data_IF_435432234425
#
_entry.id   IF_435432234425
#
_cell.length_a   1.000
_cell.length_b   1.000
_cell.length_c   1.000
_cell.angle_alpha   90.00
_cell.angle_beta   90.00
_cell.angle_gamma   90.00
#
_symmetry.space_group_name_H-M   'P 1'
#
loop_
_entity.id
_entity.type
_entity.pdbx_description
1 polymer ?
#
# COMPACT_ATOMS: atom_id res chain seq x y z
N UNK A 1 1.20 19.07 5.63
CA UNK A 1 2.34 19.07 4.96
C UNK A 1 2.46 16.94 5.53
N UNK A 2 3.20 16.25 4.36
CA UNK A 2 2.94 15.62 4.17
C UNK A 2 4.66 14.84 4.73
N UNK A 3 4.96 13.33 5.28
CA UNK A 3 6.07 13.11 5.45
C UNK A 3 6.52 11.77 4.45
N UNK A 4 7.56 12.46 3.88
CA UNK A 4 8.81 11.90 2.67
C UNK A 4 9.51 11.22 3.12
N UNK A 5 9.80 9.73 2.59
CA UNK A 5 11.43 8.99 2.58
C UNK A 5 12.18 9.29 1.31
N UNK A 6 13.41 10.13 1.49
CA UNK A 6 14.26 10.18 -0.02
C UNK A 6 15.71 9.33 0.03
N UNK A 7 16.35 8.78 -0.74
CA UNK A 7 17.47 8.33 -0.76
C UNK A 7 18.18 9.82 -0.97
N UNK A 8 19.25 10.01 -0.23
CA UNK A 8 20.17 11.24 -0.78
C UNK A 8 21.41 10.71 -0.37
N UNK A 9 22.50 11.30 -1.23
CA UNK A 9 23.67 10.66 -0.94
C UNK A 9 23.85 9.20 -0.63
N UNK A 10 22.94 8.14 -0.97
CA UNK A 10 23.05 7.00 -0.91
C UNK A 10 22.31 6.43 0.70
N UNK A 11 22.51 7.95 1.21
CA UNK A 11 21.15 7.43 2.90
C UNK A 11 19.64 7.83 3.08
N UNK A 12 19.22 6.96 3.49
CA UNK A 12 17.53 7.56 3.52
C UNK A 12 17.73 8.53 4.41
N UNK A 13 16.54 9.34 4.24
CA UNK A 13 16.72 11.07 4.52
C UNK A 13 14.86 11.19 4.99
N UNK A 14 14.17 11.64 6.16
CA UNK A 14 13.17 12.25 5.86
C UNK A 14 13.06 13.59 5.33
N UNK A 15 12.01 13.83 4.65
CA UNK A 15 11.85 15.28 4.17
C UNK A 15 9.97 15.64 4.42
N UNK A 16 9.72 16.81 4.33
CA UNK A 16 8.61 17.36 4.52
C UNK A 16 8.04 17.91 3.00
N UNK A 17 6.32 17.80 2.84
CA UNK A 17 6.06 18.91 1.18
C UNK A 17 4.61 18.20 1.48
N UNK A 18 3.48 19.15 0.42
CA UNK A 18 2.79 18.49 0.00
C UNK A 18 2.74 17.35 -0.47
N UNK A 19 1.78 16.44 -0.22
CA UNK A 19 1.74 15.17 -1.00
C UNK A 19 1.42 15.43 -2.34
N UNK A 20 0.77 16.00 -3.49
CA UNK A 20 0.46 16.60 -4.34
C UNK A 20 1.66 16.97 -5.33
N UNK A 21 2.51 17.90 -4.32
CA UNK A 21 3.39 18.49 -5.13
C UNK A 21 4.70 17.90 -5.02
N UNK A 22 5.10 16.91 -3.89
CA UNK A 22 6.19 16.03 -3.82
C UNK A 22 7.32 17.36 -2.25
N UNK A 23 8.33 16.28 -1.94
CA UNK A 23 9.09 16.94 -0.84
C UNK A 23 9.64 17.90 -1.27
N UNK A 24 9.43 19.24 -0.33
CA UNK A 24 9.79 20.75 -0.24
C UNK A 24 11.49 20.92 0.82
N UNK A 25 11.13 19.94 1.43
CA UNK A 25 12.42 20.23 2.69
C UNK A 25 12.76 18.87 3.55
N UNK A 26 14.11 18.78 3.87
CA UNK A 26 14.45 18.19 4.65
C UNK A 26 14.56 17.82 6.18
N UNK A 27 14.24 17.19 6.89
CA UNK A 27 14.33 17.07 8.26
C UNK A 27 15.37 16.79 8.93
N UNK A 28 15.69 16.49 10.00
CA UNK A 28 16.89 16.63 11.05
C UNK A 28 17.00 15.26 10.48
N UNK A 29 18.75 15.17 10.18
CA UNK A 29 19.62 14.07 9.81
C UNK A 29 19.41 12.52 10.53
N UNK A 30 19.34 12.61 11.50
CA UNK A 30 18.82 11.79 12.24
C UNK A 30 17.56 11.04 12.83
N UNK A 31 16.46 11.95 12.01
CA UNK A 31 14.68 11.07 11.90
C UNK A 31 15.32 10.03 11.01
N UNK A 32 14.09 8.95 11.64
CA UNK A 32 13.95 7.92 10.53
C UNK A 32 12.64 7.61 10.95
N UNK A 33 12.12 7.00 9.87
CA UNK A 33 10.80 6.62 10.43
C UNK A 33 10.64 5.45 10.98
N UNK A 34 11.26 4.50 11.30
CA UNK A 34 11.34 3.86 12.50
C UNK A 34 11.32 4.27 13.74
N UNK A 35 12.18 5.58 13.93
CA UNK A 35 12.01 6.49 15.12
C UNK A 35 10.74 6.66 15.32
N UNK A 36 10.50 7.14 14.25
CA UNK A 36 8.86 7.91 14.45
C UNK A 36 7.38 7.28 14.62
N UNK A 37 7.91 5.77 14.33
CA UNK A 37 6.40 4.83 14.17
C UNK A 37 6.84 4.08 15.66
N UNK A 38 7.91 3.87 16.06
CA UNK A 38 8.26 2.96 17.02
C UNK A 38 8.26 3.90 18.61
N UNK A 39 8.25 5.40 18.21
CA UNK A 39 8.45 6.65 19.14
C UNK A 39 7.01 7.02 20.34
N UNK A 40 7.29 7.63 21.19
CA UNK A 40 5.99 8.34 21.46
C UNK A 40 4.88 9.20 21.09
N UNK A 41 4.07 8.93 21.48
CA UNK A 41 2.58 9.87 20.35
C UNK A 41 2.93 10.80 20.28
N UNK A 42 2.50 11.47 18.74
CA UNK A 42 2.96 12.95 18.65
C UNK A 42 4.35 12.80 18.10
N UNK A 43 4.64 12.10 17.97
CA UNK A 43 6.34 11.83 17.26
C UNK A 43 6.17 12.24 15.80
N UNK A 44 5.37 12.02 15.12
CA UNK A 44 5.38 12.32 13.53
C UNK A 44 4.76 13.80 13.28
N UNK A 45 3.63 14.20 14.44
CA UNK A 45 3.73 15.51 14.28
C UNK A 45 5.08 16.67 15.12
N UNK A 46 5.22 16.46 15.92
CA UNK A 46 6.74 16.83 16.64
C UNK A 46 7.57 17.10 15.44
N UNK A 47 7.72 16.23 14.48
CA UNK A 47 9.05 15.89 13.39
C UNK A 47 8.61 17.01 12.30
N UNK A 48 7.56 16.74 11.84
CA UNK A 48 6.89 17.71 10.91
C UNK A 48 7.04 19.08 10.92
N UNK A 49 7.07 19.43 12.26
CA UNK A 49 6.35 20.92 12.93
C UNK A 49 8.45 21.49 13.27
N UNK A 50 9.00 20.12 13.48
CA UNK A 50 10.96 21.08 13.76
C UNK A 50 11.43 21.66 12.69
N UNK A 51 12.02 22.60 12.69
CA UNK A 51 13.30 23.31 11.88
C UNK A 51 13.35 22.50 10.75
N UNK A 52 13.22 22.83 9.44
CA UNK A 52 14.19 22.07 7.87
C UNK A 52 15.56 22.60 8.46
N UNK A 53 15.85 21.07 7.58
CA UNK A 53 17.46 21.20 7.70
C UNK A 53 18.23 21.65 6.50
N UNK A 54 17.21 21.77 5.48
CA UNK A 54 17.62 22.39 4.11
C UNK A 54 16.47 22.12 3.48
N UNK A 55 16.84 22.60 1.89
CA UNK A 55 15.89 22.17 1.02
C UNK A 55 16.12 20.99 0.36
N UNK A 56 15.15 20.02 0.00
CA UNK A 56 15.35 18.71 -0.82
C UNK A 56 16.39 18.79 -2.44
N UNK A 57 17.99 18.28 -1.72
CA UNK A 57 18.76 18.45 -3.59
C UNK A 57 18.25 17.99 -4.34
N UNK A 58 18.56 18.46 -5.79
CA UNK A 58 18.20 17.50 -7.15
C UNK A 58 18.81 16.37 -7.12
N UNK A 59 17.77 15.36 -7.70
CA UNK A 59 18.39 13.92 -7.73
C UNK A 59 18.22 13.22 -6.74
N UNK A 60 17.21 13.89 -5.77
CA UNK A 60 16.97 12.89 -4.10
C UNK A 60 15.94 11.79 -4.70
N UNK A 61 15.42 10.28 -4.65
CA UNK A 61 14.76 9.66 -5.02
C UNK A 61 13.91 9.32 -4.09
N UNK A 62 12.65 9.42 -4.48
CA UNK A 62 11.57 8.55 -3.55
C UNK A 62 11.70 7.53 -2.84
N UNK A 63 11.80 7.00 -1.75
CA UNK A 63 11.56 5.60 -1.08
C UNK A 63 10.33 5.58 -0.64
N UNK A 64 9.91 3.97 -0.66
CA UNK A 64 8.96 3.90 0.25
C UNK A 64 8.56 4.09 1.24
N UNK A 65 7.34 4.34 2.24
CA UNK A 65 6.97 5.42 3.54
C UNK A 65 7.32 4.17 4.65
N UNK A 66 8.11 3.45 4.59
CA UNK A 66 8.45 2.81 5.32
C UNK A 66 9.99 2.24 5.35
N UNK A 67 10.55 1.87 7.26
CA UNK A 67 11.55 1.31 7.59
C UNK A 67 11.34 -0.01 7.96
N UNK A 68 11.81 -0.27 8.62
CA UNK A 68 11.50 -1.97 9.57
C UNK A 68 10.34 -2.33 9.27
N UNK A 69 9.34 -1.46 9.15
CA UNK A 69 7.88 -1.94 9.84
C UNK A 69 7.42 -2.88 8.35
N UNK A 70 6.78 -4.12 9.17
CA UNK A 70 6.16 -5.02 8.04
C UNK A 70 4.91 -4.54 7.33
N UNK A 71 4.55 -5.25 6.21
CA UNK A 71 3.45 -4.52 5.48
C UNK A 71 2.60 -5.57 5.52
N UNK A 72 1.39 -5.99 6.31
CA UNK A 72 0.01 -6.44 6.04
C UNK A 72 -1.03 -5.94 5.30
N UNK A 73 -2.07 -6.80 5.23
CA UNK A 73 -3.09 -6.37 3.80
C UNK A 73 -4.11 -7.16 4.56
N UNK A 74 -5.23 -6.96 4.43
CA UNK A 74 -6.42 -7.33 4.56
C UNK A 74 -7.72 -7.58 3.47
N UNK A 75 -7.74 -8.88 3.66
CA UNK A 75 -8.81 -9.44 2.58
C UNK A 75 -9.93 -9.40 2.58
N UNK A 76 -11.28 -9.09 1.33
CA UNK A 76 -12.51 -9.20 1.07
C UNK A 76 -13.01 -8.60 2.21
N UNK A 77 -12.62 -7.13 2.40
CA UNK A 77 -12.94 -6.13 2.81
C UNK A 77 -14.06 -5.04 1.95
N UNK A 78 -14.13 -5.41 0.49
CA UNK A 78 -14.94 -4.57 -0.18
C UNK A 78 -16.41 -6.00 -0.62
N UNK A 79 -17.73 -5.61 -0.98
CA UNK A 79 -18.80 -6.26 -1.73
C UNK A 79 -18.17 -7.16 -2.73
N UNK A 80 -18.06 -5.79 -3.87
CA UNK A 80 -17.01 -6.39 -4.89
C UNK A 80 -15.98 -7.20 -5.19
N UNK A 81 -15.31 -6.91 -4.27
CA UNK A 81 -13.60 -7.96 -3.77
C UNK A 81 -14.52 -9.52 -3.82
N UNK A 82 -15.78 -9.32 -2.51
CA UNK A 82 -15.73 -11.01 -2.07
C UNK A 82 -16.33 -11.34 -3.63
N UNK A 83 -17.59 -10.75 -4.49
CA UNK A 83 -18.15 -11.56 -5.77
C UNK A 83 -17.34 -11.35 -6.47
N UNK A 84 -16.02 -11.22 -6.69
CA UNK A 84 -14.88 -11.66 -7.41
C UNK A 84 -14.13 -12.85 -7.20
N UNK A 85 -14.09 -12.74 -5.56
CA UNK A 85 -13.46 -13.97 -5.67
C UNK A 85 -14.43 -15.33 -5.46
N UNK A 86 -15.63 -15.15 -5.19
CA UNK A 86 -16.50 -16.26 -5.75
C UNK A 86 -16.37 -16.54 -6.82
N UNK A 87 -16.84 -15.59 -7.92
CA UNK A 87 -17.08 -16.61 -9.20
C UNK A 87 -15.48 -16.75 -9.85
N UNK A 88 -14.00 -16.48 -9.44
CA UNK A 88 -12.77 -17.02 -9.49
C UNK A 88 -12.36 -18.16 -8.94
N UNK A 89 -13.20 -18.49 -7.10
CA UNK A 89 -13.02 -19.73 -6.67
C UNK A 89 -14.11 -20.79 -7.31
N UNK A 90 -14.87 -20.63 -8.29
CA UNK A 90 -15.61 -21.81 -8.52
C UNK A 90 -16.48 -22.50 -7.67
N UNK A 91 -17.43 -21.79 -6.42
CA UNK A 91 -18.04 -21.26 -5.81
C UNK A 91 -17.59 -22.12 -4.20
N UNK A 92 -16.34 -21.94 -4.20
CA UNK A 92 -15.54 -21.61 -2.54
C UNK A 92 -16.44 -21.02 -1.77
N UNK A 93 -16.88 -21.30 -0.66
CA UNK A 93 -17.95 -20.05 0.06
C UNK A 93 -16.92 -20.10 0.87
N UNK A 94 -15.32 -19.91 1.05
CA UNK A 94 -14.35 -19.84 1.83
C UNK A 94 -14.54 -17.56 2.01
N UNK A 95 -14.68 -17.26 0.88
CA UNK A 95 -14.44 -15.51 0.94
C UNK A 95 -15.87 -15.39 1.40
N UNK A 96 -17.02 -15.65 1.28
CA UNK A 96 -18.23 -15.28 1.74
C UNK A 96 -17.96 -15.70 3.37
N UNK A 97 -18.06 -16.80 3.24
CA UNK A 97 -18.07 -16.79 5.08
C UNK A 97 -16.81 -15.88 5.68
N UNK A 98 -15.56 -15.32 5.21
CA UNK A 98 -14.89 -14.20 5.59
C UNK A 98 -15.75 -13.14 5.45
N UNK A 99 -15.87 -12.20 4.61
CA UNK A 99 -16.87 -11.27 4.40
C UNK A 99 -18.16 -11.28 5.50
N UNK A 100 -18.52 -12.18 5.68
CA UNK A 100 -19.41 -12.28 6.60
C UNK A 100 -19.02 -12.69 8.61
N UNK A 101 -17.37 -13.66 8.73
CA UNK A 101 -17.20 -13.30 9.59
C UNK A 101 -17.09 -12.11 10.56
N UNK A 102 -16.83 -12.44 12.04
CA UNK A 102 -16.59 -11.49 12.63
C UNK A 102 -14.69 -10.94 12.38
N UNK A 103 -14.09 -12.00 12.07
CA UNK A 103 -12.69 -11.87 12.23
C UNK A 103 -12.16 -11.68 10.47
N UNK A 104 -11.64 -10.62 10.24
CA UNK A 104 -11.37 -10.05 9.04
C UNK A 104 -10.36 -11.14 8.78
N UNK A 105 -9.86 -11.60 7.47
CA UNK A 105 -8.62 -11.92 6.66
C UNK A 105 -7.43 -11.00 7.08
N UNK A 106 -5.88 -11.86 7.27
CA UNK A 106 -5.26 -10.74 7.45
C UNK A 106 -4.21 -11.55 7.20
N UNK A 107 -2.91 -10.81 5.90
CA UNK A 107 -1.99 -11.67 5.93
C UNK A 107 -0.99 -10.85 5.50
N UNK A 108 0.42 -11.58 5.57
CA UNK A 108 1.71 -10.48 5.77
C UNK A 108 1.90 -10.68 3.75
N UNK A 109 1.77 -9.09 3.80
CA UNK A 109 2.05 -8.70 1.88
C UNK A 109 3.29 -8.53 1.80
N UNK A 110 4.36 -7.90 2.67
CA UNK A 110 5.66 -7.57 2.65
C UNK A 110 6.38 -8.00 3.65
N UNK A 111 7.99 -8.01 3.41
CA UNK A 111 8.66 -7.70 3.94
C UNK A 111 9.23 -6.64 4.71
N UNK A 112 10.05 -6.47 5.93
CA UNK A 112 10.34 -4.87 5.71
C UNK A 112 11.90 -4.72 4.91
N UNK A 113 11.75 -3.46 4.10
CA UNK A 113 12.42 -3.01 3.32
C UNK A 113 12.23 -3.76 1.73
N UNK A 114 11.01 -4.61 1.71
CA UNK A 114 10.84 -5.39 0.04
C UNK A 114 9.61 -4.35 -0.42
N UNK A 115 8.84 -3.43 -0.16
CA UNK A 115 8.00 -2.89 -0.70
C UNK A 115 8.16 -2.02 -1.65
N UNK A 116 7.95 -1.73 -3.24
CA UNK A 116 8.82 -1.09 -4.17
C UNK A 116 8.32 0.46 -3.93
N UNK A 117 8.83 1.61 -4.13
CA UNK A 117 8.76 2.79 -3.94
C UNK A 117 8.48 3.59 -5.32
N UNK A 118 7.53 4.69 -5.61
CA UNK A 118 7.21 5.06 -6.63
C UNK A 118 8.24 4.78 -7.85
N UNK A 119 7.65 4.90 -9.20
CA UNK A 119 8.81 4.24 -10.18
C UNK A 119 9.71 3.29 -9.85
N UNK A 120 9.74 2.12 -8.98
CA UNK A 120 10.69 1.30 -9.20
C UNK A 120 9.64 -0.06 -9.83
N UNK A 121 10.02 -0.77 -10.33
CA UNK A 121 9.08 -1.74 -10.95
C UNK A 121 8.69 -3.01 -10.00
N UNK A 122 7.07 -2.89 -10.10
CA UNK A 122 6.26 -4.11 -9.50
C UNK A 122 6.39 -5.35 -10.38
N UNK A 123 6.28 -6.44 -9.87
CA UNK A 123 6.35 -7.82 -9.83
C UNK A 123 5.46 -8.42 -10.77
N UNK A 124 5.49 -9.32 -11.74
CA UNK A 124 4.76 -10.06 -12.46
C UNK A 124 5.28 -11.44 -12.31
N UNK A 125 4.85 -12.92 -11.90
CA UNK A 125 5.10 -14.10 -12.00
C UNK A 125 5.22 -14.53 -13.37
N UNK A 126 6.93 -15.02 -13.28
CA UNK A 126 6.69 -15.84 -14.46
C UNK A 126 6.01 -17.36 -14.75
N UNK A 127 5.24 -17.98 -13.55
CA UNK A 127 4.69 -19.16 -13.28
C UNK A 127 3.18 -18.89 -13.41
N UNK A 128 2.68 -17.25 -13.67
CA UNK A 128 1.18 -17.29 -13.28
C UNK A 128 1.12 -16.33 -14.92
N UNK A 129 -0.54 -17.04 -14.92
CA UNK A 129 -1.11 -16.38 -16.62
C UNK A 129 -2.10 -15.38 -16.06
N UNK A 130 -2.39 -15.04 -14.83
CA UNK A 130 -2.89 -13.92 -14.80
C UNK A 130 -2.75 -13.15 -13.16
N UNK A 131 -2.12 -12.05 -13.40
CA UNK A 131 -1.59 -10.71 -12.30
C UNK A 131 -2.33 -10.01 -12.11
N UNK A 132 -2.72 -9.17 -11.30
CA UNK A 132 -3.53 -7.78 -11.02
C UNK A 132 -2.71 -7.09 -10.38
N UNK A 133 -2.75 -5.51 -10.62
CA UNK A 133 -2.54 -4.78 -9.19
C UNK A 133 -3.95 -4.87 -8.06
N UNK A 134 -4.02 -4.18 -7.14
CA UNK A 134 -4.53 -4.21 -6.09
C UNK A 134 -4.62 -2.70 -5.53
N UNK A 135 -5.16 -1.65 -5.99
CA UNK A 135 -5.14 -0.43 -5.05
C UNK A 135 -5.68 -0.38 -4.11
N UNK A 136 -4.97 0.53 -2.93
CA UNK A 136 -5.53 0.07 -1.89
C UNK A 136 -5.22 1.22 -0.77
N UNK A 137 -5.81 1.70 -0.11
CA UNK A 137 -5.56 2.68 1.09
C UNK A 137 -4.65 1.66 2.10
N UNK A 138 -3.35 2.75 2.21
CA UNK A 138 -2.21 1.58 3.50
C UNK A 138 -2.58 2.97 4.48
N UNK A 139 -2.98 2.12 5.60
CA UNK A 139 -3.21 2.65 7.02
C UNK A 139 -1.61 2.26 7.58
N UNK A 140 -0.86 3.58 8.40
CA UNK A 140 -0.06 3.29 9.03
C UNK A 140 -0.24 3.57 10.37
N UNK A 141 0.29 2.87 11.22
CA UNK A 141 0.38 2.69 12.86
C UNK A 141 1.28 2.75 13.28
N UNK A 142 1.29 3.04 14.45
CA UNK A 142 3.03 3.52 15.46
C UNK A 142 2.45 1.73 16.51
N UNK A 143 3.37 2.04 17.14
CA UNK A 143 3.67 0.56 18.27
C UNK A 143 2.91 0.21 18.95
N UNK A 144 1.91 1.57 19.35
CA UNK A 144 0.62 0.89 19.83
C UNK A 144 -0.84 0.76 19.39
N UNK A 145 -0.65 0.69 17.82
CA UNK A 145 -1.68 0.81 17.33
C UNK A 145 -2.64 1.63 16.76
N UNK A 146 -2.15 3.09 17.37
CA UNK A 146 -2.48 3.92 17.46
C UNK A 146 -1.94 4.63 15.23
N UNK A 147 -3.52 4.90 14.30
CA UNK A 147 -3.39 5.08 12.92
C UNK A 147 -2.96 6.63 12.85
N UNK A 148 -1.82 6.62 12.34
CA UNK A 148 -0.89 7.79 12.44
C UNK A 148 -0.66 8.41 11.11
N UNK A 149 -1.47 7.71 10.43
CA UNK A 149 -1.67 8.34 9.14
C UNK A 149 -1.97 7.43 7.70
N UNK A 150 -1.51 7.92 6.35
CA UNK A 150 -2.41 7.15 5.72
C UNK A 150 -1.32 7.23 4.55
N UNK A 151 -1.23 6.14 3.65
CA UNK A 151 -0.35 6.15 2.07
C UNK A 151 -1.07 5.62 0.76
N UNK A 152 -0.57 5.51 -0.39
CA UNK A 152 -1.23 4.27 -1.38
C UNK A 152 -0.10 3.52 -1.47
N UNK A 153 -0.84 1.85 -1.67
CA UNK A 153 -0.19 0.85 -1.46
C UNK A 153 -0.87 0.11 -2.86
N UNK A 154 -0.02 -0.91 -2.85
CA UNK A 154 -0.64 -1.74 -4.55
C UNK A 154 0.14 -3.38 -4.05
N UNK A 155 -1.28 -4.04 -3.67
CA UNK A 155 -1.02 -5.53 -3.59
C UNK A 155 -1.26 -6.02 -4.94
N UNK A 156 -0.37 -6.37 -5.35
CA UNK A 156 -0.10 -6.95 -6.77
C UNK A 156 -0.26 -8.59 -6.68
N UNK A 157 -1.15 -9.03 -7.26
CA UNK A 157 -1.85 -10.76 -6.93
C UNK A 157 -1.74 -11.25 -8.11
N UNK A 158 -0.84 -12.35 -7.98
CA UNK A 158 -1.08 -13.54 -9.19
C UNK A 158 -2.65 -14.16 -8.98
N UNK A 159 -3.77 -14.21 -9.66
CA UNK A 159 -5.17 -14.63 -9.74
C UNK A 159 -4.99 -16.05 -9.58
N UNK A 160 -4.36 -16.86 -10.75
CA UNK A 160 -4.05 -17.74 -11.41
C UNK A 160 -3.42 -18.97 -9.96
N UNK A 161 -2.40 -18.24 -9.25
CA UNK A 161 -2.17 -18.87 -8.05
C UNK A 161 -2.95 -19.06 -7.01
N UNK A 162 -3.80 -17.72 -6.31
CA UNK A 162 -4.63 -17.05 -5.40
C UNK A 162 -6.06 -18.40 -5.62
N UNK A 163 -6.80 -18.61 -7.07
CA UNK A 163 -7.77 -19.08 -7.14
C UNK A 163 -7.28 -20.79 -7.44
N UNK A 164 -5.90 -21.11 -7.66
CA UNK A 164 -6.06 -22.24 -7.58
C UNK A 164 -5.99 -23.22 -5.91
N UNK A 165 -5.52 -22.76 -5.36
CA UNK A 165 -5.87 -23.34 -3.83
C UNK A 165 -5.78 -21.95 -3.01
N UNK A 166 -6.98 -22.02 -1.74
CA UNK A 166 -6.45 -20.73 -0.94
C UNK A 166 -5.26 -20.91 -0.17
N UNK A 167 -4.96 -22.22 0.02
CA UNK A 167 -3.60 -22.73 1.21
C UNK A 167 -2.19 -21.92 0.09
N UNK A 168 -2.48 -21.74 -1.01
CA UNK A 168 -1.33 -20.39 -2.09
C UNK A 168 -1.54 -19.25 -1.68
N UNK A 169 -2.14 -18.86 -0.97
CA UNK A 169 -2.65 -17.10 -0.39
C UNK A 169 -0.78 -16.77 -0.59
N UNK A 170 -0.03 -17.33 0.54
CA UNK A 170 1.51 -16.62 0.47
C UNK A 170 1.99 -16.47 -0.79
N UNK A 171 2.26 -17.36 -1.81
CA UNK A 171 2.48 -17.50 -3.01
C UNK A 171 2.30 -16.43 -3.58
N UNK A 172 0.69 -16.04 -3.78
CA UNK A 172 0.46 -15.59 -4.37
C UNK A 172 0.20 -14.27 -4.39
N UNK A 173 0.44 -13.77 -2.93
CA UNK A 173 0.87 -12.53 -2.29
C UNK A 173 1.99 -12.04 -1.91
N UNK A 174 2.94 -12.81 -1.84
CA UNK A 174 4.34 -12.33 -0.97
C UNK A 174 5.24 -12.67 -1.66
N UNK A 175 6.01 -12.12 -2.80
CA UNK A 175 6.75 -12.28 -3.65
C UNK A 175 7.80 -11.10 -4.72
N UNK A 176 8.90 -11.38 -4.73
CA UNK A 176 9.57 -10.37 -5.47
C UNK A 176 8.91 -9.29 -6.06
N UNK A 177 8.98 -7.85 -5.35
CA UNK A 177 7.90 -6.63 -6.34
C UNK A 177 6.49 -7.02 -6.39
N UNK A 178 5.86 -7.66 -5.74
CA UNK A 178 4.42 -8.23 -5.29
C UNK A 178 3.91 -6.35 -4.61
N UNK A 179 4.52 -5.75 -3.84
CA UNK A 179 4.24 -4.58 -3.08
C UNK A 179 4.56 -3.71 -3.30
N UNK A 180 3.90 -2.44 -4.00
CA UNK A 180 4.25 -0.76 -3.93
C UNK A 180 3.75 -0.35 -2.91
N UNK A 181 4.65 1.23 -2.09
CA UNK A 181 4.09 1.76 -0.93
C UNK A 181 4.31 2.97 -1.40
N UNK A 182 3.59 4.24 -1.35
CA UNK A 182 3.91 5.45 -1.41
C UNK A 182 2.68 6.47 -2.20
N UNK A 183 2.82 8.15 -2.55
CA UNK A 183 4.48 8.19 -2.48
C UNK A 183 4.42 8.88 -1.20
N UNK A 184 4.13 8.82 0.00
CA UNK A 184 4.36 9.48 1.17
C UNK A 184 3.77 8.83 2.26
N UNK A 185 3.99 9.49 3.47
CA UNK A 185 2.97 9.51 4.68
C UNK A 185 2.16 10.65 4.79
N UNK A 186 1.05 10.95 4.65
CA UNK A 186 -0.21 11.78 5.38
C UNK A 186 -0.54 11.36 6.48
N UNK A 187 0.15 12.92 7.45
CA UNK A 187 -0.52 12.34 8.89
C UNK A 187 -2.38 12.51 8.73
N UNK A 188 -2.53 11.78 9.45
CA UNK A 188 -4.50 11.45 9.85
C UNK A 188 -4.82 13.46 9.81
N UNK A 189 -4.15 14.03 10.69
CA UNK A 189 -4.50 15.89 10.89
C UNK A 189 -4.77 16.33 9.44
N UNK A 190 -3.94 15.78 8.60
CA UNK A 190 -3.91 16.37 7.08
C UNK A 190 -4.25 15.78 6.07
N UNK A 191 -5.33 14.67 6.47
CA UNK A 191 -5.65 13.84 5.41
C UNK A 191 -6.86 14.28 5.15
N UNK A 192 -7.66 13.91 4.08
CA UNK A 192 -9.61 14.08 4.28
C UNK A 192 -10.06 13.05 5.15
N UNK A 193 -10.75 12.88 5.40
CA UNK A 193 -11.62 11.88 5.92
C UNK A 193 -11.64 10.92 5.18
N UNK A 194 -10.96 9.23 5.66
CA UNK A 194 -11.44 8.39 4.62
C UNK A 194 -12.74 8.64 3.84
N UNK A 195 -13.83 8.37 4.53
CA UNK A 195 -15.15 8.34 3.88
C UNK A 195 -15.31 9.08 2.66
N UNK A 196 -14.37 10.18 2.43
CA UNK A 196 -14.16 11.30 1.12
C UNK A 196 -13.42 10.77 0.36
N UNK A 197 -12.21 10.09 1.08
CA UNK A 197 -11.34 9.49 -0.47
C UNK A 197 -12.09 8.72 -1.26
N UNK A 198 -11.55 8.85 -2.72
CA UNK A 198 -11.81 8.11 -3.99
C UNK A 198 -10.61 7.44 -4.27
N UNK A 199 -10.23 6.24 -4.59
CA UNK A 199 -9.10 4.98 -5.27
C UNK A 199 -9.38 5.07 -6.55
N UNK A 200 -8.48 5.85 -6.97
CA UNK A 200 -8.54 5.06 -8.78
C UNK A 200 -7.25 4.92 -9.14
N UNK A 201 -7.48 3.80 -9.92
CA UNK A 201 -6.40 3.16 -10.68
C UNK A 201 -6.87 3.48 -12.72
N UNK A 202 -5.50 3.05 -12.69
CA UNK A 202 -4.77 3.16 -14.61
C UNK A 202 -3.86 2.72 -14.82
N UNK A 203 -4.52 1.42 -15.71
CA UNK A 203 -3.24 0.85 -16.30
C UNK A 203 -2.94 1.17 -17.44
N UNK A 204 -1.46 1.81 -18.06
CA UNK A 204 -1.19 2.00 -19.50
C UNK A 204 -0.17 0.79 -20.35
N UNK A 205 -0.45 0.14 -21.30
CA UNK A 205 0.22 -0.17 -22.18
C UNK A 205 0.73 0.21 -23.67
N UNK A 206 2.07 0.29 -24.21
CA UNK A 206 2.55 1.03 -24.78
C UNK A 206 1.86 2.30 -25.07
N UNK A 207 2.04 3.49 -23.96
CA UNK A 207 1.15 4.61 -23.71
C UNK A 207 0.09 4.52 -24.01
N UNK A 208 -1.40 3.53 -23.91
CA UNK A 208 -2.36 3.73 -24.07
C UNK A 208 -2.91 3.18 -23.17
N UNK A 209 -4.34 3.48 -22.74
CA UNK A 209 -4.65 2.93 -21.35
C UNK A 209 -5.59 1.90 -22.07
N UNK A 210 -5.39 1.01 -21.06
CA UNK A 210 -5.87 -0.51 -21.48
C UNK A 210 -7.32 -0.98 -20.30
N UNK A 211 -6.31 0.46 -19.50
CA UNK A 211 -7.98 -0.08 -18.17
C UNK A 211 -8.18 1.55 -16.89
N UNK A 212 -8.75 1.50 -16.99
CA UNK A 212 -9.35 2.53 -15.24
C UNK A 212 -10.48 2.31 -15.28
N UNK A 213 -10.49 2.33 -13.56
CA UNK A 213 -11.83 2.45 -12.59
C UNK A 213 -11.45 3.13 -11.67
N UNK A 214 -12.48 3.21 -10.65
CA UNK A 214 -12.38 3.86 -9.26
C UNK A 214 -13.18 3.46 -8.32
N UNK A 215 -12.94 3.48 -6.97
CA UNK A 215 -14.10 3.10 -5.76
C UNK A 215 -13.96 4.31 -4.77
N UNK A 216 -15.03 3.95 -4.27
CA UNK A 216 -14.71 5.19 -2.92
C UNK A 216 -14.37 4.02 -1.78
N UNK A 217 -13.70 4.42 -0.90
CA UNK A 217 -13.18 3.83 0.83
C UNK A 217 -14.41 4.04 0.93
N UNK A 218 -15.23 4.61 1.20
CA UNK A 218 -16.75 4.42 2.54
C UNK A 218 -17.21 3.16 1.95
N UNK A 219 -16.88 2.57 0.40
CA UNK A 219 -17.76 1.44 0.41
C UNK A 219 -17.17 0.11 1.30
N UNK A 220 -16.26 0.45 1.79
CA UNK A 220 -15.76 -0.44 2.62
C UNK A 220 -16.25 -1.07 3.56
N UNK A 221 -16.50 -2.22 4.40
CA UNK A 221 -17.70 -2.75 4.96
C UNK A 221 -16.34 -2.98 6.87
N UNK A 222 -15.40 -3.15 6.39
CA UNK A 222 -14.67 -2.85 7.68
C UNK A 222 -13.89 -1.32 8.20
N UNK A 223 -14.24 -1.15 9.32
CA UNK A 223 -13.33 0.11 10.03
C UNK A 223 -12.13 -0.14 9.64
N UNK A 224 -11.29 0.85 9.68
CA UNK A 224 -9.68 0.94 9.72
C UNK A 224 -9.69 0.80 11.18
N UNK A 225 -9.78 1.38 11.70
CA UNK A 225 -9.57 0.72 13.56
C UNK A 225 -9.88 -0.72 13.77
N UNK A 226 -10.95 -1.40 13.56
CA UNK A 226 -11.04 -2.61 13.78
C UNK A 226 -9.92 -3.58 12.90
N UNK A 227 -9.71 -3.00 11.75
CA UNK A 227 -8.69 -3.89 11.36
C UNK A 227 -7.58 -4.05 11.66
N UNK A 228 -6.87 -2.21 12.20
CA UNK A 228 -5.55 -2.14 13.40
C UNK A 228 -5.73 -3.13 14.28
N UNK A 229 -7.08 -3.28 14.96
CA UNK A 229 -6.88 -3.76 16.74
C UNK A 229 -6.76 -5.08 16.23
N UNK A 230 -7.84 -5.70 14.76
CA UNK A 230 -7.32 -7.03 14.75
C UNK A 230 -5.81 -7.75 14.60
N UNK A 231 -5.30 -6.95 13.56
CA UNK A 231 -3.63 -7.09 13.38
C UNK A 231 -2.62 -6.54 15.06
N UNK A 232 -3.19 -6.14 15.82
CA UNK A 232 -2.61 -5.86 17.01
C UNK A 232 -2.71 -7.11 17.83
N UNK A 233 -3.62 -7.62 17.98
CA UNK A 233 -4.62 -8.48 18.91
C UNK A 233 -3.38 -10.22 19.09
N UNK A 234 -2.71 -10.06 17.78
CA UNK A 234 -1.78 -11.32 17.72
C UNK A 234 -0.56 -10.75 17.44
N UNK A 235 -0.04 -9.64 17.31
CA UNK A 235 1.39 -9.57 16.69
C UNK A 235 1.90 -8.09 17.70
N UNK A 236 3.68 -8.24 18.01
CA UNK A 236 4.16 -7.92 18.76
C UNK A 236 4.83 -6.60 17.73
N UNK A 237 4.46 -5.22 17.60
CA UNK A 237 4.99 -4.62 16.51
C UNK A 237 5.81 -3.31 16.65
N UNK A 238 6.83 -3.19 17.53
CA UNK A 238 7.51 -2.15 17.86
C UNK A 238 8.37 -0.83 17.11
N UNK A 239 7.73 -1.18 16.16
CA UNK A 239 8.29 -0.65 15.24
C UNK A 239 7.06 0.33 14.71
N UNK A 240 5.74 -0.53 14.88
CA UNK A 240 4.67 -0.12 14.21
C UNK A 240 4.45 -0.91 12.89
N UNK A 241 3.57 -0.78 12.03
CA UNK A 241 3.42 -1.45 10.42
C UNK A 241 2.54 -0.73 9.87
N UNK A 242 2.41 -1.32 8.61
CA UNK A 242 1.59 -0.86 7.48
C UNK A 242 0.50 -2.14 6.99
N UNK A 243 -0.76 -1.54 6.98
CA UNK A 243 -1.83 -2.29 6.60
C UNK A 243 -2.89 -1.66 5.45
N UNK A 244 -2.44 -2.79 4.53
CA UNK A 244 -3.44 -2.44 3.18
C UNK A 244 -4.72 -2.90 3.52
N UNK A 245 -5.60 -2.01 2.95
CA UNK A 245 -7.28 -2.23 3.63
C UNK A 245 -8.39 -3.08 2.49
N UNK A 246 -7.39 -3.62 1.68
CA UNK A 246 -8.35 -3.86 0.30
C UNK A 246 -8.74 -3.43 -0.75
N UNK A 247 -9.34 -3.54 -1.81
CA UNK A 247 -9.86 -3.17 -2.84
C UNK A 247 -11.00 -3.63 -3.34
N UNK A 248 -11.86 -2.33 -4.31
CA UNK A 248 -12.89 -2.51 -4.58
C UNK A 248 -12.57 -2.99 -6.03
N UNK A 249 -11.68 -1.97 -6.78
CA UNK A 249 -11.22 -2.04 -8.23
C UNK A 249 -10.66 -3.90 -8.07
N UNK A 250 -11.28 -4.17 -9.48
CA UNK A 250 -11.38 -5.51 -9.89
C UNK A 250 -11.07 -5.35 -11.43
N UNK A 251 -10.14 -5.65 -12.17
CA UNK A 251 -9.70 -5.46 -13.16
C UNK A 251 -10.60 -7.07 -13.94
N UNK A 252 -10.86 -6.87 -15.49
CA UNK A 252 -11.94 -8.03 -15.67
C UNK A 252 -10.97 -8.97 -15.84
N UNK A 253 -11.25 -10.58 -16.21
CA UNK A 253 -10.57 -11.61 -16.18
C UNK A 253 -9.53 -11.88 -17.69
N UNK A 254 -9.82 -11.02 -18.55
CA UNK A 254 -9.09 -11.18 -19.99
C UNK A 254 -7.81 -10.07 -19.82
N UNK A 255 -7.92 -8.91 -18.66
CA UNK A 255 -6.95 -7.93 -18.35
C UNK A 255 -5.80 -8.89 -17.18
N UNK A 256 -4.59 -8.53 -17.64
CA UNK A 256 -3.01 -9.85 -17.21
C UNK A 256 -2.16 -8.55 -17.03
N UNK A 257 -1.52 -7.95 -16.43
CA UNK A 257 -0.16 -7.31 -16.29
C UNK A 257 0.87 -8.08 -17.17
N UNK A 258 1.46 -7.12 -17.45
CA UNK A 258 2.66 -7.60 -18.54
C UNK A 258 3.87 -6.58 -18.51
N UNK A 259 4.85 -7.09 -18.37
CA UNK A 259 6.20 -6.29 -18.75
C UNK A 259 6.23 -5.23 -19.38
N UNK A 260 6.11 -4.06 -18.95
CA UNK A 260 6.16 -2.42 -19.28
C UNK A 260 5.01 -2.02 -19.48
N UNK A 261 4.24 -2.66 -18.54
CA UNK A 261 2.69 -1.90 -17.98
C UNK A 261 3.33 -0.70 -17.23
N UNK A 262 2.49 0.48 -17.28
CA UNK A 262 2.78 1.44 -15.98
C UNK A 262 1.39 1.36 -15.21
N UNK A 263 1.60 0.92 -13.95
CA UNK A 263 0.76 0.98 -12.87
C UNK A 263 0.33 2.42 -12.45
N UNK A 264 -0.64 2.99 -12.36
CA UNK A 264 -0.96 4.17 -11.59
C UNK A 264 -1.86 4.55 -10.66
N UNK A 265 -1.98 4.83 -9.19
CA UNK A 265 -3.16 4.56 -8.11
C UNK A 265 -2.88 5.84 -7.76
N UNK A 266 -4.08 6.66 -7.58
CA UNK A 266 -4.32 7.62 -7.11
C UNK A 266 -5.13 7.80 -6.14
N UNK A 267 -5.00 8.62 -4.64
CA UNK A 267 -6.12 8.67 -3.84
C UNK A 267 -6.15 10.06 -3.30
N UNK A 268 -7.42 9.91 -3.01
CA UNK A 268 -7.61 11.73 -2.76
C UNK A 268 -6.81 12.00 -1.54
N UNK A 269 -6.20 13.41 -1.84
CA UNK A 269 -5.38 13.73 -0.70
C UNK A 269 -3.66 12.99 -0.46
N UNK A 270 -3.68 11.92 -1.37
CA UNK A 270 -2.51 11.27 -0.68
C UNK A 270 -1.40 11.47 -1.93
N UNK A 271 -1.94 12.14 -2.87
CA UNK A 271 -1.10 12.01 -3.99
C UNK A 271 -0.97 10.60 -5.49
N UNK A 272 -0.18 10.37 -5.85
CA UNK A 272 -0.12 9.72 -7.00
C UNK A 272 1.52 8.42 -6.43
N UNK A 273 0.76 7.18 -6.76
CA UNK A 273 1.37 5.82 -7.06
C UNK A 273 1.59 5.64 -8.67
N UNK A 274 3.00 5.52 -8.82
CA UNK A 274 3.36 5.30 -10.65
C UNK A 274 4.43 3.84 -10.31
N UNK A 275 4.22 2.60 -11.14
CA UNK A 275 5.25 1.79 -10.90
C UNK A 275 4.70 1.30 -12.59
N UNK A 276 6.56 1.51 -12.86
CA UNK A 276 6.47 0.48 -14.32
C UNK A 276 6.10 -1.26 -14.01
N UNK A 277 5.71 -2.45 -14.80
CA UNK A 277 6.01 -3.82 -14.41
C UNK A 277 7.26 -3.88 -14.80
N UNK A 278 7.50 -5.77 -14.44
CA UNK A 278 8.44 -6.29 -14.36
C UNK A 278 8.47 -7.96 -14.41
N UNK A 279 8.71 -8.52 -15.18
CA UNK A 279 8.88 -10.30 -14.92
C UNK A 279 9.65 -10.66 -13.99
N UNK A 280 9.13 -11.58 -13.12
CA UNK A 280 10.15 -11.95 -11.95
C UNK A 280 10.03 -13.46 -12.09
N UNK A 281 11.09 -14.26 -10.76
CA UNK A 281 10.90 -15.62 -10.93
C UNK A 281 11.08 -16.48 -12.46
N UNK A 282 11.90 -16.08 -13.33
CA UNK A 282 12.62 -16.77 -14.13
C UNK A 282 13.71 -17.64 -13.68
#
# INVERSE_FOLDING_TARGET
MALWQLLVDGRPRLARGPAGEGPAELLDAAASIDGVLGGEAGALGELLDAPAAGPVPDGAQVLAPAGAQPIWAAGVTFLRSRDARLEESKGLDAYDKVYLADRPELFLKALPGTARAPGRPIGVRADSDWDVPEPELAVVADRRGQIVGYSIGDDVSSRSIEGENPLYLPQAKLYRGSCALGPCLVPVAEAPDPSEMEIALTIERDGAEVFADRCSVADMKRSLPELVDWLWRGQDLPLGAVLLTGTSIVPPPELTLRPGDQVTITITGLGRLANPVELVGT
#
